data_IF_762540561755
#
_entry.id   IF_762540561755
#
_cell.length_a   1.000
_cell.length_b   1.000
_cell.length_c   1.000
_cell.angle_alpha   90.00
_cell.angle_beta   90.00
_cell.angle_gamma   90.00
#
_symmetry.space_group_name_H-M   'P 1'
#
loop_
_entity.id
_entity.type
_entity.pdbx_description
1 polymer ?
#
# COMPACT_ATOMS: atom_id res chain seq x y z
N UNK A 1 -17.58 19.51 -6.42
CA UNK A 1 -16.59 21.18 -6.48
C UNK A 1 -15.46 20.29 -7.35
N UNK A 2 -15.17 19.45 -7.65
CA UNK A 2 -13.80 19.04 -8.36
C UNK A 2 -14.73 18.66 -9.85
N UNK A 3 -15.95 18.07 -10.31
CA UNK A 3 -16.04 18.38 -12.00
C UNK A 3 -16.59 18.99 -12.35
N UNK A 4 -17.23 19.65 -11.94
CA UNK A 4 -17.43 21.36 -12.20
C UNK A 4 -16.52 21.88 -13.01
N UNK A 5 -15.30 21.91 -12.25
CA UNK A 5 -13.92 22.88 -12.86
C UNK A 5 -13.73 22.14 -14.14
N UNK A 6 -14.11 20.75 -14.46
CA UNK A 6 -13.77 20.25 -15.47
C UNK A 6 -14.43 20.22 -16.56
N UNK A 7 -16.01 20.33 -16.22
CA UNK A 7 -16.99 20.38 -17.13
C UNK A 7 -16.91 21.71 -18.40
N UNK A 8 -16.64 21.08 -19.76
CA UNK A 8 -16.68 21.87 -21.34
C UNK A 8 -17.28 22.48 -21.29
N UNK A 9 -18.47 22.49 -20.68
CA UNK A 9 -19.58 23.17 -21.37
C UNK A 9 -20.53 22.42 -21.95
N UNK A 10 -21.39 22.82 -23.23
CA UNK A 10 -22.46 22.16 -23.97
C UNK A 10 -21.25 20.82 -24.62
N UNK A 11 -20.29 21.56 -25.69
CA UNK A 11 -19.48 21.21 -26.08
C UNK A 11 -18.26 20.34 -25.58
N UNK A 12 -17.71 19.13 -25.81
CA UNK A 12 -16.59 18.52 -25.79
C UNK A 12 -15.30 19.00 -26.06
N UNK A 13 -14.42 18.56 -25.60
CA UNK A 13 -13.06 18.94 -25.82
C UNK A 13 -12.50 19.03 -27.59
N UNK A 14 -13.38 17.44 -27.89
CA UNK A 14 -12.86 15.97 -28.89
C UNK A 14 -14.21 16.84 -30.09
N UNK A 15 -14.57 18.14 -30.12
CA UNK A 15 -15.73 18.56 -30.86
C UNK A 15 -17.03 18.05 -31.30
N UNK A 16 -17.35 17.20 -30.16
CA UNK A 16 -18.84 16.26 -30.30
C UNK A 16 -19.80 17.63 -29.16
N UNK A 17 -21.10 16.73 -28.64
CA UNK A 17 -21.12 17.37 -27.53
C UNK A 17 -21.61 16.47 -26.53
N UNK A 18 -20.92 17.16 -25.38
CA UNK A 18 -20.72 16.71 -23.99
C UNK A 18 -21.89 15.81 -23.36
N UNK A 19 -21.61 14.76 -22.83
CA UNK A 19 -22.35 13.69 -22.37
C UNK A 19 -22.62 13.23 -21.52
N UNK A 20 -21.60 13.44 -20.77
CA UNK A 20 -21.08 13.25 -19.46
C UNK A 20 -20.04 13.03 -19.02
N UNK A 21 -19.34 13.36 -18.02
CA UNK A 21 -18.48 12.53 -17.62
C UNK A 21 -18.44 10.62 -17.52
N UNK A 22 -17.42 9.84 -18.33
CA UNK A 22 -17.09 8.31 -17.83
C UNK A 22 -16.29 8.55 -16.48
N UNK A 23 -16.58 7.80 -15.32
CA UNK A 23 -15.74 7.88 -13.77
C UNK A 23 -15.34 6.48 -14.02
N UNK A 24 -13.86 6.31 -13.45
CA UNK A 24 -13.17 5.35 -12.79
C UNK A 24 -12.99 5.15 -11.51
N UNK A 25 -13.61 4.56 -10.58
CA UNK A 25 -13.45 4.71 -9.22
C UNK A 25 -12.73 3.40 -9.44
N UNK A 26 -11.00 3.19 -8.00
CA UNK A 26 -10.61 2.21 -7.50
C UNK A 26 -11.06 2.45 -6.30
N UNK A 27 -11.32 0.61 -5.75
CA UNK A 27 -11.27 0.34 -4.14
C UNK A 27 -10.74 -0.39 -3.94
N UNK A 28 -10.04 -0.90 -2.96
CA UNK A 28 -9.75 -2.02 -2.31
C UNK A 28 -10.18 -3.67 -2.67
N UNK A 29 -9.61 -4.29 -2.67
CA UNK A 29 -9.48 -5.75 -3.47
C UNK A 29 -10.52 -6.32 -2.44
N UNK A 30 -10.92 -5.95 -1.47
CA UNK A 30 -11.18 -6.72 -0.14
C UNK A 30 -12.89 -6.06 0.17
N UNK A 31 -13.07 -4.95 -0.97
CA UNK A 31 -14.16 -3.94 -0.61
C UNK A 31 -15.60 -4.52 -0.42
N UNK A 32 -16.35 -4.22 0.18
CA UNK A 32 -17.92 -5.42 0.49
C UNK A 32 -18.90 -4.49 -0.50
N UNK A 33 -20.12 -5.26 -1.10
CA UNK A 33 -20.67 -5.01 -1.98
C UNK A 33 -21.17 -3.74 -1.60
N UNK A 34 -22.09 -3.38 -0.62
CA UNK A 34 -22.29 -2.23 0.26
C UNK A 34 -21.69 -0.92 -0.47
N UNK A 35 -19.74 -1.37 -0.40
CA UNK A 35 -19.21 -0.24 -0.74
C UNK A 35 -19.36 0.67 -2.07
N UNK A 36 -19.32 -0.77 -2.66
CA UNK A 36 -19.98 -0.20 -4.91
C UNK A 36 -20.89 0.55 -4.86
N UNK A 37 -22.23 -0.29 -4.03
CA UNK A 37 -23.32 0.36 -4.30
C UNK A 37 -23.70 1.54 -3.58
N UNK A 38 -22.89 1.84 -2.72
CA UNK A 38 -23.08 3.49 -2.32
C UNK A 38 -22.07 4.41 -2.68
N UNK A 39 -21.43 3.76 -3.82
CA UNK A 39 -19.94 4.86 -4.60
C UNK A 39 -20.56 5.10 -5.63
N UNK A 40 -21.74 4.03 -6.55
CA UNK A 40 -23.23 4.50 -7.81
C UNK A 40 -23.88 4.91 -7.42
N UNK A 41 -24.05 5.30 -5.76
CA UNK A 41 -25.25 5.97 -5.52
C UNK A 41 -24.52 7.58 -5.04
N UNK A 42 -23.25 7.72 -5.10
CA UNK A 42 -22.48 9.27 -4.51
C UNK A 42 -22.71 9.99 -6.16
N UNK A 43 -22.31 9.04 -7.42
CA UNK A 43 -22.21 9.74 -8.93
C UNK A 43 -23.53 9.64 -9.20
N UNK A 44 -24.65 9.07 -8.68
CA UNK A 44 -25.98 9.17 -9.43
C UNK A 44 -25.99 10.66 -8.61
N UNK A 45 -25.88 10.47 -7.55
CA UNK A 45 -26.70 11.88 -6.86
C UNK A 45 -25.82 13.33 -7.54
N UNK A 46 -24.40 13.03 -7.89
CA UNK A 46 -24.06 14.35 -8.57
C UNK A 46 -25.14 14.77 -9.72
N UNK A 47 -25.51 14.24 -10.33
CA UNK A 47 -26.51 14.47 -11.51
C UNK A 47 -27.79 15.72 -11.23
N UNK A 48 -28.20 14.69 -10.19
CA UNK A 48 -29.29 15.53 -9.18
C UNK A 48 -29.77 16.73 -8.91
N UNK A 49 -27.98 16.99 -7.80
CA UNK A 49 -27.57 18.08 -6.99
C UNK A 49 -27.44 19.50 -8.17
N UNK A 50 -26.54 18.95 -9.33
CA UNK A 50 -25.83 19.85 -10.65
C UNK A 50 -27.11 20.48 -11.55
N UNK A 51 -28.49 19.13 -11.59
CA UNK A 51 -29.26 19.88 -12.52
C UNK A 51 -28.67 19.57 -14.09
N UNK A 52 -27.99 18.60 -14.10
CA UNK A 52 -27.61 17.98 -15.64
C UNK A 52 -26.67 17.28 -15.60
N UNK A 53 -26.82 16.51 -16.41
CA UNK A 53 -26.33 15.40 -16.42
C UNK A 53 -24.63 15.67 -16.48
N UNK A 54 -23.57 15.84 -15.53
CA UNK A 54 -22.03 15.78 -15.15
C UNK A 54 -21.81 14.00 -15.31
N UNK A 55 -22.07 13.46 -15.07
CA UNK A 55 -21.70 12.01 -14.75
C UNK A 55 -22.43 11.03 -15.73
N UNK A 56 -22.15 10.50 -16.80
CA UNK A 56 -22.50 9.57 -18.24
C UNK A 56 -22.70 8.02 -17.18
N UNK A 57 -21.63 7.68 -16.84
CA UNK A 57 -21.56 6.41 -16.34
C UNK A 57 -20.13 6.53 -15.29
N UNK A 58 -20.54 5.35 -14.70
CA UNK A 58 -19.37 4.67 -13.75
C UNK A 58 -19.08 3.80 -13.75
N UNK A 59 -17.88 3.38 -13.62
CA UNK A 59 -17.31 1.90 -13.46
C UNK A 59 -16.46 1.80 -12.40
N UNK A 60 -16.22 0.76 -12.08
CA UNK A 60 -15.61 0.59 -9.92
C UNK A 60 -14.26 -0.87 -10.72
N UNK A 61 -13.29 -0.50 -10.25
CA UNK A 61 -11.58 -1.54 -10.32
C UNK A 61 -11.33 -1.82 -8.94
N UNK A 62 -10.73 -3.20 -8.82
CA UNK A 62 -9.84 -3.10 -7.48
C UNK A 62 -8.57 -2.69 -7.68
N UNK A 63 -8.31 -1.42 -6.52
CA UNK A 63 -7.00 -1.29 -6.79
C UNK A 63 -5.79 -1.89 -6.97
N UNK A 64 -5.19 -3.14 -7.11
CA UNK A 64 -4.41 -3.87 -7.21
C UNK A 64 -4.53 -4.37 -8.55
N UNK A 65 -5.74 -4.69 -9.29
CA UNK A 65 -5.96 -5.10 -10.66
C UNK A 65 -5.60 -3.77 -11.49
N UNK A 66 -6.11 -2.09 -10.90
CA UNK A 66 -5.34 -1.25 -11.95
C UNK A 66 -3.66 -0.79 -11.59
N UNK A 67 -3.38 -1.63 -9.97
CA UNK A 67 -1.67 -1.62 -10.70
C UNK A 67 -1.29 -2.54 -11.49
N UNK A 68 -1.67 -3.59 -11.58
CA UNK A 68 -1.03 -4.76 -12.46
C UNK A 68 -1.44 -4.69 -14.64
N UNK A 69 -2.59 -3.47 -14.75
CA UNK A 69 -2.79 -3.09 -15.51
C UNK A 69 -1.93 -1.73 -15.83
N UNK A 70 -1.59 -0.89 -15.42
CA UNK A 70 -0.58 0.26 -15.32
C UNK A 70 0.85 -0.24 -15.49
N UNK A 71 1.00 -1.70 -14.88
CA UNK A 71 2.33 -2.45 -15.48
C UNK A 71 2.45 -3.68 -16.27
N UNK A 72 1.35 -3.45 -16.61
CA UNK A 72 1.18 -4.37 -18.32
C UNK A 72 1.05 -5.75 -17.70
N UNK A 73 1.00 -6.11 -16.63
CA UNK A 73 1.24 -7.80 -15.86
C UNK A 73 0.19 -8.37 -15.86
N UNK A 74 -0.26 -9.28 -16.75
CA UNK A 74 -1.44 -10.35 -16.87
C UNK A 74 -1.22 -10.96 -15.75
N UNK A 75 -0.17 -11.74 -15.63
CA UNK A 75 0.25 -12.75 -14.16
C UNK A 75 0.92 -12.04 -13.00
N UNK A 76 0.95 -11.48 -11.79
CA UNK A 76 1.36 -11.18 -10.95
C UNK A 76 0.87 -11.48 -9.39
N UNK A 77 1.76 -10.93 -8.54
CA UNK A 77 1.07 -11.04 -7.08
C UNK A 77 1.49 -9.53 -6.84
N UNK A 78 0.53 -8.63 -6.91
CA UNK A 78 0.34 -7.22 -6.52
C UNK A 78 0.45 -7.00 -4.42
N UNK A 79 1.55 -6.66 -4.35
CA UNK A 79 1.43 -5.86 -3.15
C UNK A 79 0.81 -4.02 -3.19
N UNK A 80 -0.06 -3.96 -2.22
CA UNK A 80 -0.44 -2.47 -2.20
C UNK A 80 -0.41 -2.50 -0.86
N UNK A 81 0.25 -1.42 -0.39
CA UNK A 81 0.78 -0.70 0.84
C UNK A 81 0.55 0.51 1.47
N UNK A 82 -0.91 0.75 1.61
CA UNK A 82 -1.24 1.83 1.99
C UNK A 82 -0.97 2.28 3.28
N UNK A 83 -1.66 3.64 3.96
CA UNK A 83 -1.39 4.06 5.04
C UNK A 83 -1.74 2.88 6.39
N UNK A 84 -2.59 2.57 6.47
CA UNK A 84 -3.45 1.97 7.17
C UNK A 84 -3.97 0.49 6.82
N UNK A 85 -3.48 -0.15 5.33
CA UNK A 85 -3.66 -1.75 5.17
C UNK A 85 -3.07 -1.92 4.17
N UNK A 86 -2.35 -3.14 4.10
CA UNK A 86 -1.61 -3.77 2.84
C UNK A 86 -2.05 -4.86 2.18
N UNK A 87 -2.78 -4.83 0.67
CA UNK A 87 -3.35 -5.66 0.15
C UNK A 87 -2.23 -6.81 -0.64
N UNK A 88 -2.40 -8.06 0.11
CA UNK A 88 -1.33 -9.01 -1.23
C UNK A 88 -2.50 -9.71 -2.00
N UNK A 89 -2.47 -9.18 -3.53
CA UNK A 89 -3.08 -10.17 -4.27
C UNK A 89 -3.00 -10.64 -5.82
N UNK A 90 -3.00 -11.89 -5.54
CA UNK A 90 -2.68 -12.61 -6.87
C UNK A 90 -3.66 -12.18 -7.92
N UNK A 91 -3.31 -12.32 -9.22
CA UNK A 91 -3.57 -11.60 -10.66
C UNK A 91 -3.28 -12.33 -11.67
N UNK A 92 -4.14 -13.28 -12.26
CA UNK A 92 -4.12 -14.01 -13.64
C UNK A 92 -5.00 -13.31 -14.36
N UNK A 93 -5.20 -13.19 -15.13
CA UNK A 93 -6.01 -12.08 -16.02
C UNK A 93 -6.78 -11.19 -15.37
N UNK A 94 -7.38 -11.77 -13.53
CA UNK A 94 -8.52 -10.98 -13.11
C UNK A 94 -7.63 -11.14 -11.54
N UNK A 95 -8.68 -10.72 -11.03
CA UNK A 95 -7.82 -10.84 -9.71
C UNK A 95 -8.70 -12.56 -8.87
N UNK A 96 -7.53 -13.00 -8.44
CA UNK A 96 -8.23 -14.20 -7.46
C UNK A 96 -8.69 -14.22 -6.25
N UNK A 97 -9.59 -13.66 -6.41
CA UNK A 97 -10.50 -13.26 -4.93
C UNK A 97 -10.31 -14.02 -3.88
N UNK A 98 -10.46 -15.13 -4.23
CA UNK A 98 -10.54 -16.68 -2.89
C UNK A 98 -8.80 -16.47 -2.20
N UNK A 99 -7.38 -16.15 -3.05
CA UNK A 99 -6.77 -15.60 -2.35
C UNK A 99 -6.05 -14.42 -2.35
N UNK A 100 -7.19 -13.19 -1.92
CA UNK A 100 -6.49 -11.83 -1.50
C UNK A 100 -6.38 -12.23 -0.31
N UNK A 101 -5.47 -11.84 0.71
CA UNK A 101 -4.77 -11.86 2.06
C UNK A 101 -4.40 -10.04 2.66
N UNK A 102 -5.90 -9.62 2.84
CA UNK A 102 -5.90 -8.27 3.45
C UNK A 102 -4.80 -8.09 4.75
N UNK A 103 -3.66 -7.15 5.24
CA UNK A 103 -3.54 -6.83 6.37
C UNK A 103 -3.52 -5.52 7.22
N UNK A 104 -4.44 -5.54 8.43
CA UNK A 104 -4.63 -4.23 8.59
C UNK A 104 -3.03 -3.66 9.34
N UNK A 105 -2.00 -3.64 8.58
CA UNK A 105 -0.60 -2.96 8.67
C UNK A 105 -0.25 -2.14 7.62
N UNK A 106 0.19 -1.13 7.54
CA UNK A 106 0.47 -0.40 6.62
C UNK A 106 1.57 0.82 7.25
N UNK A 107 2.01 2.09 6.53
CA UNK A 107 3.04 3.09 6.88
C UNK A 107 2.47 3.64 8.33
N UNK A 108 1.05 3.39 8.60
CA UNK A 108 0.58 3.80 10.33
C UNK A 108 1.41 2.90 11.28
N UNK A 109 1.74 1.76 10.81
CA UNK A 109 2.24 0.52 12.01
C UNK A 109 3.91 1.43 12.32
N UNK A 110 4.41 1.57 10.96
CA UNK A 110 5.54 2.38 11.16
C UNK A 110 5.88 3.44 11.82
N UNK A 111 4.66 4.32 11.70
CA UNK A 111 4.15 5.29 12.44
C UNK A 111 4.11 5.36 14.31
N UNK A 112 3.54 4.05 14.28
CA UNK A 112 3.08 3.13 15.57
C UNK A 112 4.52 3.20 16.32
N UNK A 113 5.36 2.53 15.64
CA UNK A 113 6.48 2.21 16.47
C UNK A 113 7.61 3.38 16.73
N UNK A 114 8.15 4.32 15.87
CA UNK A 114 8.42 5.61 15.35
C UNK A 114 7.98 6.68 16.72
N UNK A 115 6.58 6.34 16.79
CA UNK A 115 6.09 7.28 18.32
C UNK A 115 6.50 6.59 19.37
N UNK A 116 6.31 5.07 20.08
CA UNK A 116 6.98 4.11 20.50
C UNK A 116 8.47 4.70 21.07
N UNK A 117 9.45 4.92 20.11
CA UNK A 117 10.79 5.24 19.92
C UNK A 117 11.17 6.49 20.62
N UNK A 118 10.11 7.61 19.79
CA UNK A 118 10.20 8.79 20.59
C UNK A 118 9.53 9.19 22.09
N UNK A 119 9.07 8.00 22.34
CA UNK A 119 8.37 8.29 24.01
C UNK A 119 9.80 7.47 24.50
N UNK A 120 10.42 6.50 24.39
CA UNK A 120 11.62 5.79 24.89
C UNK A 120 12.63 6.46 24.20
N UNK A 121 12.52 7.82 24.21
CA UNK A 121 13.73 9.02 23.85
C UNK A 121 13.80 9.94 24.78
N UNK A 122 12.39 9.87 25.48
CA UNK A 122 12.45 10.95 26.04
C UNK A 122 11.44 12.25 25.44
N UNK A 123 10.80 12.40 24.47
CA UNK A 123 10.09 13.08 23.29
C UNK A 123 8.84 12.92 23.47
N UNK A 124 7.76 12.50 24.50
CA UNK A 124 6.61 12.27 24.83
C UNK A 124 5.54 13.29 24.32
N UNK A 125 6.10 14.48 24.27
CA UNK A 125 5.16 15.46 23.94
C UNK A 125 5.11 15.43 22.14
N UNK A 126 6.34 15.47 21.45
CA UNK A 126 6.39 15.25 20.34
C UNK A 126 5.74 14.34 19.46
N UNK A 127 5.90 12.96 20.19
CA UNK A 127 5.26 11.44 19.56
C UNK A 127 3.31 11.56 20.20
N UNK A 128 2.85 12.51 20.40
CA UNK A 128 1.35 12.94 20.28
C UNK A 128 0.78 13.77 19.13
N UNK A 129 1.77 14.10 18.44
CA UNK A 129 1.20 14.88 17.08
C UNK A 129 2.01 13.75 16.10
N UNK A 130 0.72 13.43 15.13
CA UNK A 130 0.77 12.64 14.16
C UNK A 130 1.45 12.69 12.62
N UNK A 131 1.44 14.37 12.61
CA UNK A 131 2.50 14.91 11.14
C UNK A 131 3.96 14.74 11.93
N UNK A 132 4.07 15.17 13.16
CA UNK A 132 5.71 15.20 13.50
C UNK A 132 6.19 13.57 13.34
N UNK A 133 5.21 12.58 13.92
CA UNK A 133 6.00 11.26 14.16
C UNK A 133 6.21 10.82 12.33
N UNK A 134 5.10 11.00 11.72
CA UNK A 134 5.31 10.60 10.29
C UNK A 134 6.49 11.35 9.75
N UNK A 135 6.42 13.00 9.97
CA UNK A 135 7.96 13.23 9.26
C UNK A 135 9.14 12.65 9.92
N UNK A 136 9.67 12.57 11.33
CA UNK A 136 10.23 11.44 12.66
C UNK A 136 10.77 10.06 11.18
N UNK A 137 9.59 9.29 11.07
CA UNK A 137 9.43 8.18 10.45
C UNK A 137 10.22 8.18 9.35
N UNK A 138 9.64 8.98 8.18
CA UNK A 138 9.91 9.65 7.40
C UNK A 138 11.96 9.91 6.93
N UNK A 139 12.35 10.66 7.90
CA UNK A 139 13.61 10.94 8.02
C UNK A 139 14.62 9.81 8.50
N UNK A 140 14.26 9.66 9.71
CA UNK A 140 14.98 8.49 10.55
C UNK A 140 14.20 6.35 9.91
N UNK A 141 13.58 6.56 9.50
CA UNK A 141 13.26 5.33 9.44
C UNK A 141 14.35 4.70 8.41
N UNK A 142 14.95 3.16 8.42
CA UNK A 142 15.56 2.09 7.59
C UNK A 142 14.56 0.90 7.86
N UNK A 143 15.38 0.11 6.22
CA UNK A 143 14.89 -1.48 6.35
C UNK A 143 16.06 -2.02 6.28
N UNK A 144 16.59 -2.83 7.06
CA UNK A 144 17.68 -3.65 7.29
C UNK A 144 17.48 -4.98 6.16
N UNK A 145 18.82 -5.45 5.74
CA UNK A 145 18.32 -6.40 4.66
C UNK A 145 18.13 -7.88 6.01
N UNK A 146 18.97 -7.71 6.97
CA UNK A 146 18.39 -8.26 8.32
C UNK A 146 18.66 -7.84 9.08
N UNK A 147 17.50 -7.98 10.07
CA UNK A 147 17.46 -6.87 11.50
C UNK A 147 18.56 -7.25 12.97
N UNK A 148 19.00 -8.69 13.08
CA UNK A 148 19.63 -8.84 14.00
C UNK A 148 21.40 -8.24 13.51
N UNK A 149 21.77 -8.45 12.18
CA UNK A 149 23.05 -7.97 11.59
C UNK A 149 22.74 -6.47 11.44
N UNK A 150 21.88 -6.17 11.13
CA UNK A 150 21.85 -4.50 11.19
C UNK A 150 21.95 -4.11 12.14
N UNK A 151 21.50 -4.64 13.42
CA UNK A 151 21.14 -3.64 14.67
C UNK A 151 23.16 -4.06 15.44
N UNK A 152 23.53 -5.28 15.32
CA UNK A 152 25.04 -5.45 15.52
C UNK A 152 25.97 -4.55 14.90
N UNK A 153 25.93 -4.43 14.01
CA UNK A 153 26.71 -3.52 13.23
C UNK A 153 26.65 -2.16 13.33
N UNK A 154 25.48 -1.78 13.70
CA UNK A 154 24.78 -0.35 14.20
C UNK A 154 25.58 0.29 15.42
N UNK A 155 25.74 -0.88 16.89
CA UNK A 155 26.53 -0.48 17.53
C UNK A 155 27.75 -0.63 17.85
N UNK A 156 28.42 -1.69 16.62
CA UNK A 156 29.98 -1.25 16.47
C UNK A 156 30.29 -0.10 15.56
N UNK A 157 29.10 0.74 15.34
CA UNK A 157 29.42 1.69 14.29
C UNK A 157 28.35 2.90 14.42
N UNK A 158 28.40 3.20 16.13
CA UNK A 158 27.59 4.71 16.18
C UNK A 158 28.25 5.11 15.43
N UNK A 159 29.10 6.12 15.07
CA UNK A 159 29.20 7.38 14.22
C UNK A 159 28.91 6.95 12.84
N UNK A 160 28.41 5.85 11.81
CA UNK A 160 28.13 5.53 10.41
C UNK A 160 26.55 6.25 10.63
N UNK A 161 25.70 6.12 11.52
CA UNK A 161 24.46 6.33 11.70
C UNK A 161 24.21 7.82 12.08
N UNK A 162 23.54 8.26 10.95
CA UNK A 162 22.78 10.02 11.64
C UNK A 162 21.85 9.86 12.99
N UNK A 163 22.19 9.74 13.86
CA UNK A 163 21.46 10.06 15.12
C UNK A 163 20.63 11.40 15.65
N UNK A 164 20.93 12.44 14.95
CA UNK A 164 20.19 13.93 15.22
C UNK A 164 19.30 14.30 14.14
N UNK A 165 18.16 14.68 13.82
CA UNK A 165 17.30 14.74 13.33
C UNK A 165 16.56 15.54 13.60
N UNK A 166 16.81 17.01 12.56
CA UNK A 166 16.12 18.68 12.86
C UNK A 166 14.82 18.93 11.93
N UNK A 167 13.91 19.07 12.51
CA UNK A 167 12.90 19.21 12.13
C UNK A 167 12.59 20.77 10.73
N UNK A 168 12.26 19.90 9.56
CA UNK A 168 12.95 21.32 8.60
C UNK A 168 11.55 23.01 9.68
N UNK A 169 11.98 23.94 8.98
CA UNK A 169 11.48 25.00 9.25
C UNK A 169 11.09 25.71 10.96
N UNK A 170 11.94 24.79 11.81
CA UNK A 170 11.76 24.71 13.32
C UNK A 170 13.22 24.80 13.47
N UNK A 171 13.42 25.14 15.17
CA UNK A 171 14.30 24.74 15.93
C UNK A 171 14.20 23.36 16.73
N UNK A 172 12.93 22.67 16.60
CA UNK A 172 13.12 21.23 17.12
C UNK A 172 13.79 20.19 16.47
N UNK A 173 14.70 19.24 17.25
CA UNK A 173 15.67 18.69 16.83
C UNK A 173 15.28 17.66 17.64
N UNK A 174 15.27 16.08 17.30
CA UNK A 174 15.41 15.16 18.16
C UNK A 174 17.10 14.07 18.07
N UNK A 175 17.32 14.04 19.09
CA UNK A 175 18.61 13.29 19.38
C UNK A 175 18.54 11.07 19.98
N UNK A 176 18.51 10.98 18.77
CA UNK A 176 18.56 9.38 19.30
C UNK A 176 20.27 8.90 20.13
N UNK A 177 21.02 9.32 19.92
CA UNK A 177 22.31 8.98 21.06
C UNK A 177 22.87 8.14 20.40
N UNK A 178 23.09 6.79 21.48
CA UNK A 178 23.46 5.73 21.33
C UNK A 178 22.39 4.61 20.83
N UNK A 179 20.71 5.01 20.91
CA UNK A 179 19.94 4.15 20.09
C UNK A 179 19.61 4.54 18.96
N UNK A 180 20.05 5.26 18.09
CA UNK A 180 20.50 5.56 16.68
C UNK A 180 20.06 3.65 15.69
N UNK A 181 20.05 2.95 16.08
CA UNK A 181 20.17 1.47 15.72
C UNK A 181 18.23 1.39 15.63
N UNK A 182 17.81 1.64 16.30
CA UNK A 182 16.38 1.44 16.25
C UNK A 182 15.65 1.84 15.15
N UNK A 183 16.08 2.63 14.22
CA UNK A 183 15.85 3.31 13.01
C UNK A 183 15.39 2.15 12.24
N UNK A 184 15.97 0.82 12.28
CA UNK A 184 16.38 -0.05 12.30
C UNK A 184 14.44 -0.85 12.05
N UNK A 185 13.89 -0.52 13.09
CA UNK A 185 13.31 -0.86 14.13
C UNK A 185 11.95 -0.35 13.27
N UNK A 186 11.68 0.91 12.62
CA UNK A 186 10.98 1.67 12.27
C UNK A 186 10.40 1.28 10.41
N UNK A 187 11.42 0.66 10.11
CA UNK A 187 10.97 0.33 8.42
C UNK A 187 10.66 -1.63 8.69
N UNK A 188 11.90 -2.30 9.69
CA UNK A 188 11.29 -3.96 9.97
C UNK A 188 9.90 -4.12 10.23
N UNK A 189 9.27 -3.01 10.98
CA UNK A 189 7.96 -3.61 12.04
C UNK A 189 7.12 -3.10 10.63
N UNK A 190 7.29 -2.92 9.84
CA UNK A 190 5.84 -2.90 8.53
C UNK A 190 6.52 -4.35 7.90
N UNK A 191 7.26 -5.04 7.41
CA UNK A 191 7.66 -6.29 6.67
C UNK A 191 7.68 -7.33 7.64
N UNK A 192 7.95 -7.08 8.90
CA UNK A 192 7.88 -8.59 9.92
C UNK A 192 7.77 -7.85 11.07
N UNK A 193 6.62 -7.63 11.67
CA UNK A 193 6.01 -7.34 12.82
C UNK A 193 6.12 -8.53 13.75
N UNK A 194 5.93 -9.74 13.45
CA UNK A 194 6.40 -11.06 14.20
C UNK A 194 8.42 -11.39 14.51
N UNK A 195 9.16 -10.37 14.28
CA UNK A 195 10.51 -10.54 14.62
C UNK A 195 10.77 -10.24 16.14
N UNK A 196 11.67 -11.21 16.94
CA UNK A 196 11.80 -11.68 17.70
C UNK A 196 11.94 -9.99 18.83
N UNK A 197 12.60 -9.19 18.24
CA UNK A 197 13.11 -8.04 19.14
C UNK A 197 11.75 -7.24 19.75
N UNK A 198 10.47 -7.53 18.49
CA UNK A 198 9.03 -6.82 19.18
C UNK A 198 8.43 -7.43 20.15
N UNK A 199 8.57 -8.86 20.49
CA UNK A 199 8.19 -9.18 21.83
C UNK A 199 8.21 -8.24 23.05
N UNK A 200 9.63 -7.81 23.14
CA UNK A 200 10.01 -6.50 24.37
C UNK A 200 9.22 -5.29 24.27
N UNK A 201 8.37 -4.83 22.99
CA UNK A 201 7.41 -3.89 22.99
C UNK A 201 6.48 -4.75 23.38
N UNK A 202 5.80 -5.48 22.65
CA UNK A 202 4.75 -5.99 23.49
C UNK A 202 4.02 -6.11 24.71
N UNK A 203 5.12 -7.05 25.14
CA UNK A 203 5.21 -7.01 26.58
C UNK A 203 5.13 -6.04 27.49
N UNK A 204 5.80 -4.69 27.05
CA UNK A 204 5.40 -3.57 27.63
C UNK A 204 3.92 -2.53 27.75
N UNK A 205 2.95 -3.38 26.40
CA UNK A 205 1.85 -2.94 26.09
C UNK A 205 1.81 -1.92 24.69
N UNK A 206 2.52 -2.27 24.37
CA UNK A 206 3.17 -1.27 22.71
C UNK A 206 1.71 -2.43 21.88
N UNK A 207 0.72 -1.53 21.55
CA UNK A 207 -0.09 -2.38 20.30
C UNK A 207 0.54 -2.97 18.76
N UNK A 208 0.21 -4.29 19.20
CA UNK A 208 0.96 -4.78 17.66
C UNK A 208 -0.22 -4.70 16.40
N UNK A 209 0.03 -4.67 14.98
CA UNK A 209 -0.99 -5.14 14.09
C UNK A 209 -2.10 -6.04 14.25
N UNK A 210 -3.45 -5.79 13.99
CA UNK A 210 -4.19 -6.26 14.40
C UNK A 210 -4.10 -7.48 13.41
N UNK A 211 -5.27 -8.51 14.15
CA UNK A 211 -5.27 -9.41 12.97
C UNK A 211 -6.71 -9.22 12.44
N UNK A 212 -6.50 -9.88 10.70
CA UNK A 212 -7.66 -9.84 9.79
C UNK A 212 -8.10 -10.74 9.50
N UNK A 213 -9.81 -10.86 9.37
CA UNK A 213 -10.71 -12.24 9.78
C UNK A 213 -10.94 -12.28 8.26
N UNK A 214 -11.02 -13.44 7.19
CA UNK A 214 -11.32 -13.36 6.17
C UNK A 214 -12.26 -14.41 5.87
N UNK A 215 -13.52 -14.39 5.46
CA UNK A 215 -14.45 -15.44 5.93
C UNK A 215 -14.54 -16.23 7.19
N UNK A 216 -13.89 -17.26 7.32
CA UNK A 216 -13.62 -18.37 8.02
C UNK A 216 -12.05 -18.44 9.00
N UNK A 217 -11.43 -17.25 8.42
CA UNK A 217 -10.39 -17.92 8.33
C UNK A 217 -9.46 -16.10 9.43
N UNK A 218 -8.45 -16.62 10.56
CA UNK A 218 -7.58 -15.50 10.69
C UNK A 218 -6.31 -15.41 9.71
N UNK A 219 -5.96 -14.10 9.72
CA UNK A 219 -4.74 -14.02 9.68
C UNK A 219 -4.25 -13.29 10.25
N UNK A 220 -3.16 -13.42 11.10
CA UNK A 220 -2.12 -12.76 12.38
C UNK A 220 -1.72 -11.53 11.67
N UNK A 221 -2.24 -10.50 12.56
CA UNK A 221 -1.67 -9.66 12.24
C UNK A 221 -0.13 -9.17 11.96
N UNK A 222 0.81 -9.73 13.16
CA UNK A 222 1.81 -10.15 13.07
C UNK A 222 2.75 -11.16 11.66
N UNK A 223 1.59 -11.53 11.41
CA UNK A 223 2.17 -12.27 10.25
C UNK A 223 3.61 -11.44 9.17
N UNK A 224 4.94 -12.41 8.72
CA UNK A 224 5.53 -11.01 8.08
C UNK A 224 4.62 -11.22 6.60
N UNK A 225 5.46 -10.22 5.91
CA UNK A 225 4.90 -9.83 4.46
C UNK A 225 5.15 -11.24 3.15
N UNK A 226 6.63 -11.82 3.84
CA UNK A 226 6.95 -13.04 2.84
C UNK A 226 5.62 -14.52 2.95
N UNK A 227 5.87 -14.27 4.40
CA UNK A 227 4.92 -15.71 4.62
C UNK A 227 3.48 -14.96 4.09
N UNK A 228 2.70 -14.34 4.48
CA UNK A 228 1.32 -13.43 3.46
C UNK A 228 1.62 -13.81 2.37
N UNK A 229 2.37 -13.55 1.30
CA UNK A 229 2.79 -13.97 -0.12
C UNK A 229 2.60 -15.34 -0.16
N UNK A 230 3.45 -16.24 0.34
CA UNK A 230 3.46 -17.57 0.46
C UNK A 230 2.18 -18.12 0.52
N UNK A 231 1.24 -17.63 1.74
CA UNK A 231 -0.35 -18.06 1.72
C UNK A 231 -1.08 -17.42 1.11
N UNK A 232 -1.10 -15.75 0.11
CA UNK A 232 -1.95 -15.87 -0.90
C UNK A 232 -1.81 -16.59 -2.13
N UNK A 233 -0.30 -17.09 -2.81
CA UNK A 233 0.15 -17.48 -3.83
C UNK A 233 -0.46 -19.58 -3.71
N UNK A 234 -0.01 -20.06 -2.27
CA UNK A 234 -0.29 -21.04 -2.10
C UNK A 234 -2.27 -21.56 -2.04
N UNK A 235 -2.64 -20.59 -1.89
CA UNK A 235 -4.21 -20.28 -2.08
C UNK A 235 -4.79 -20.66 -4.16
N UNK A 236 -4.14 -20.29 -4.86
CA UNK A 236 -3.74 -20.75 -5.96
C UNK A 236 -3.46 -21.91 -7.09
N UNK A 237 -3.71 -22.05 -8.18
CA UNK A 237 -4.12 -23.23 -8.54
C UNK A 237 -2.53 -22.98 -9.31
N UNK A 238 -1.75 -24.82 -8.68
CA UNK A 238 -0.61 -25.07 -8.60
C UNK A 238 0.22 -24.34 -9.66
N UNK A 239 -0.32 -25.22 -10.89
CA UNK A 239 0.13 -24.07 -12.24
C UNK A 239 0.45 -22.96 -12.66
N UNK A 240 0.12 -21.63 -12.05
CA UNK A 240 0.43 -20.22 -11.86
C UNK A 240 1.23 -20.11 -10.90
N UNK A 241 1.31 -20.74 -9.45
CA UNK A 241 2.02 -20.47 -8.67
C UNK A 241 3.56 -19.95 -8.82
N UNK A 242 4.06 -20.91 -10.00
CA UNK A 242 5.58 -20.39 -10.18
C UNK A 242 5.61 -18.91 -10.74
N UNK A 243 4.28 -18.45 -11.64
CA UNK A 243 4.86 -17.38 -12.84
C UNK A 243 4.32 -16.63 -11.53
N UNK A 244 3.28 -16.38 -10.34
CA UNK A 244 2.93 -15.69 -9.48
C UNK A 244 3.85 -15.11 -8.89
N UNK A 245 4.48 -16.05 -8.15
CA UNK A 245 6.23 -15.66 -7.56
C UNK A 245 7.09 -15.15 -8.10
N UNK A 246 7.18 -15.29 -9.45
CA UNK A 246 8.18 -14.59 -10.92
C UNK A 246 8.05 -13.13 -10.94
N UNK A 247 6.50 -12.55 -10.40
CA UNK A 247 6.20 -11.49 -10.87
C UNK A 247 5.60 -10.88 -9.07
N UNK A 248 6.25 -10.34 -8.63
CA UNK A 248 5.83 -9.69 -7.39
C UNK A 248 6.16 -8.19 -7.29
N UNK A 249 4.88 -7.24 -7.64
CA UNK A 249 4.82 -5.62 -7.71
C UNK A 249 4.21 -5.48 -6.88
N UNK A 250 4.93 -3.97 -6.23
CA UNK A 250 4.88 -3.25 -4.72
C UNK A 250 4.51 -1.94 -5.26
N UNK A 251 3.43 -1.67 -4.53
CA UNK A 251 2.40 -0.46 -5.12
C UNK A 251 2.50 0.44 -3.21
N UNK A 252 2.18 1.94 -3.94
CA UNK A 252 1.72 2.15 -2.50
C UNK A 252 2.53 3.06 -1.50
N UNK A 253 2.67 3.90 -0.81
CA UNK A 253 3.75 4.54 0.06
C UNK A 253 3.99 3.84 1.14
N UNK A 254 3.73 3.11 1.82
CA UNK A 254 4.27 1.91 2.53
C UNK A 254 5.82 1.66 2.58
N UNK A 255 5.86 1.25 1.21
CA UNK A 255 7.05 0.74 0.63
C UNK A 255 8.03 1.20 -0.24
N UNK A 256 8.00 2.89 -0.07
CA UNK A 256 8.43 4.21 -0.20
C UNK A 256 9.75 4.25 0.26
N UNK A 257 10.58 3.20 0.80
CA UNK A 257 11.65 3.70 1.29
C UNK A 257 12.79 3.79 0.73
N UNK A 258 13.75 4.45 0.91
CA UNK A 258 14.98 4.76 0.22
C UNK A 258 16.36 4.29 1.16
N UNK A 259 17.49 4.10 0.78
CA UNK A 259 18.57 3.76 1.51
C UNK A 259 19.56 4.80 1.30
N UNK A 260 19.74 5.27 2.90
CA UNK A 260 20.85 6.81 2.55
C UNK A 260 22.42 6.58 2.65
N UNK A 261 23.07 7.31 1.77
CA UNK A 261 24.08 6.96 0.92
C UNK A 261 25.02 7.15 2.42
N UNK A 262 25.97 5.93 2.17
CA UNK A 262 27.15 5.06 3.13
C UNK A 262 26.35 3.93 4.08
N UNK A 263 25.12 3.94 4.19
CA UNK A 263 24.18 2.57 4.52
C UNK A 263 24.07 1.31 3.94
N UNK A 264 24.41 1.19 2.20
CA UNK A 264 23.99 0.05 1.18
C UNK A 264 24.85 -1.28 1.67
N UNK A 265 24.70 -1.81 2.02
CA UNK A 265 24.87 -3.17 2.61
C UNK A 265 24.02 -3.56 3.54
N UNK A 266 23.75 -2.61 4.98
CA UNK A 266 23.05 -2.47 5.77
C UNK A 266 21.77 -2.07 5.68
N UNK A 267 21.22 -1.07 5.07
CA UNK A 267 20.02 -1.19 4.85
C UNK A 267 19.62 -0.75 2.96
N UNK A 268 18.34 -1.08 3.18
CA UNK A 268 18.19 -1.70 1.68
C UNK A 268 16.11 -1.33 1.43
N UNK A 269 16.03 -1.14 -0.28
CA UNK A 269 14.65 -0.94 -0.18
C UNK A 269 13.81 -2.25 0.07
N UNK A 270 12.85 -1.82 -0.26
CA UNK A 270 11.84 -2.26 -0.31
C UNK A 270 11.77 -4.00 -1.34
N UNK A 271 12.24 -3.78 -2.62
CA UNK A 271 11.87 -4.73 -3.00
C UNK A 271 13.02 -5.78 -2.88
N UNK A 272 14.35 -4.92 -2.31
CA UNK A 272 15.70 -5.87 -1.81
C UNK A 272 14.63 -6.75 -0.62
N UNK A 273 14.53 -5.77 0.46
CA UNK A 273 14.09 -6.35 1.61
C UNK A 273 13.31 -7.81 1.10
N UNK A 274 11.68 -7.79 0.62
CA UNK A 274 11.44 -8.91 0.12
C UNK A 274 12.06 -9.79 -0.54
N UNK A 275 12.65 -9.37 -1.42
CA UNK A 275 13.50 -10.66 -2.06
C UNK A 275 13.76 -11.50 -1.09
N UNK A 276 14.68 -10.68 -0.22
CA UNK A 276 15.82 -11.28 0.88
C UNK A 276 15.12 -12.66 1.77
N UNK A 277 13.73 -12.13 2.04
CA UNK A 277 12.92 -12.56 3.09
C UNK A 277 11.95 -13.77 2.54
N UNK A 278 11.59 -13.77 1.20
CA UNK A 278 10.96 -14.91 0.09
C UNK A 278 12.48 -15.86 0.05
N UNK A 279 13.40 -15.14 -0.31
CA UNK A 279 14.88 -16.52 -0.65
C UNK A 279 15.08 -17.33 0.66
N UNK A 280 14.79 -16.37 2.09
CA UNK A 280 15.01 -17.12 3.34
C UNK A 280 14.02 -18.55 3.54
N UNK A 281 12.75 -18.17 2.60
CA UNK A 281 11.74 -19.35 2.71
C UNK A 281 12.07 -20.08 1.42
N UNK A 282 13.00 -20.34 0.89
CA UNK A 282 13.50 -21.31 -0.64
C UNK A 282 12.42 -20.74 -1.65
N UNK A 283 12.19 -19.23 -1.76
CA UNK A 283 11.78 -18.65 -2.76
C UNK A 283 12.36 -17.65 -4.00
N UNK A 284 13.08 -17.80 -4.87
CA UNK A 284 13.83 -17.17 -5.07
C UNK A 284 13.10 -16.21 -6.28
N UNK A 285 12.82 -15.14 -5.81
CA UNK A 285 11.78 -13.88 -6.76
C UNK A 285 13.09 -12.48 -6.95
N UNK A 286 12.40 -11.82 -7.33
CA UNK A 286 12.99 -10.51 -7.55
C UNK A 286 11.56 -9.15 -7.38
N UNK A 287 11.23 -8.95 -6.56
CA UNK A 287 10.22 -8.40 -6.13
C UNK A 287 10.65 -6.79 -6.99
N UNK A 288 9.58 -6.09 -7.94
CA UNK A 288 10.06 -4.86 -8.04
C UNK A 288 8.70 -3.53 -7.81
N UNK A 289 9.31 -1.97 -7.53
CA UNK A 289 8.79 -1.24 -7.16
C UNK A 289 8.14 -0.70 -8.58
N UNK A 290 6.68 0.05 -8.43
CA UNK A 290 6.24 0.63 -9.48
C UNK A 290 6.77 2.23 -9.59
N UNK A 291 7.33 2.25 -10.93
CA UNK A 291 7.92 3.58 -10.77
C UNK A 291 7.21 4.99 -10.18
N UNK A 292 6.01 5.05 -10.57
CA UNK A 292 5.12 5.71 -9.06
C UNK A 292 4.56 5.61 -8.15
N UNK A 293 4.60 5.00 -6.72
CA UNK A 293 3.47 4.34 -5.93
C UNK A 293 2.71 4.79 -5.91
N UNK A 294 2.61 6.04 -5.66
CA UNK A 294 0.88 6.55 -4.98
C UNK A 294 0.55 7.33 -6.61
N UNK A 295 0.78 7.17 -7.67
CA UNK A 295 -0.11 7.13 -9.01
C UNK A 295 0.17 6.25 -9.83
N UNK A 296 0.08 4.89 -9.34
CA UNK A 296 -0.66 3.41 -10.51
C UNK A 296 -1.33 3.34 -10.09
N UNK A 297 -1.90 3.14 -9.09
CA UNK A 297 -3.47 3.04 -9.27
C UNK A 297 -4.13 4.00 -9.60
N UNK A 298 -4.39 5.20 -10.07
CA UNK A 298 -5.18 5.72 -11.07
C UNK A 298 -4.47 6.30 -12.60
N UNK A 299 -3.23 5.59 -12.77
CA UNK A 299 -3.17 5.41 -14.22
C UNK A 299 -3.61 4.26 -14.82
N UNK A 300 -3.72 3.03 -13.84
CA UNK A 300 -4.37 1.75 -13.96
C UNK A 300 -6.14 2.09 -14.39
N UNK A 301 -6.67 2.64 -13.46
CA UNK A 301 -8.37 2.93 -13.46
C UNK A 301 -8.36 3.99 -14.62
N UNK A 302 -7.36 4.87 -15.06
CA UNK A 302 -7.60 5.52 -16.60
C UNK A 302 -7.90 4.48 -17.45
N UNK A 303 -6.82 3.99 -17.91
CA UNK A 303 -6.45 2.69 -18.59
C UNK A 303 -7.45 1.70 -18.77
N UNK A 304 -8.04 1.13 -17.73
CA UNK A 304 -9.24 0.40 -17.54
C UNK A 304 -10.34 1.05 -17.92
N UNK A 305 -10.56 2.54 -17.76
CA UNK A 305 -11.72 3.02 -18.73
C UNK A 305 -11.56 3.48 -19.62
N UNK A 306 -10.76 3.42 -20.06
CA UNK A 306 -10.44 3.73 -22.09
C UNK A 306 -10.54 2.65 -22.63
N UNK A 307 -10.48 1.62 -22.32
CA UNK A 307 -10.61 -0.14 -22.79
C UNK A 307 -11.74 -0.75 -22.71
N UNK A 308 -12.51 -0.46 -21.26
CA UNK A 308 -13.62 -1.16 -20.93
C UNK A 308 -14.65 -0.70 -22.17
N UNK A 309 -15.48 -1.63 -23.00
CA UNK A 309 -15.71 -1.32 -23.91
C UNK A 309 -17.49 -0.64 -23.44
N UNK A 310 -18.13 0.48 -23.91
CA UNK A 310 -18.76 1.07 -23.50
C UNK A 310 -20.41 -0.11 -23.71
N UNK A 311 -20.44 -0.89 -24.35
CA UNK A 311 -21.85 -1.87 -24.57
C UNK A 311 -21.60 -2.93 -23.22
N UNK A 312 -20.85 -2.73 -22.79
CA UNK A 312 -20.45 -3.59 -21.32
C UNK A 312 -21.16 -3.06 -19.92
N UNK A 313 -22.35 -3.49 -19.92
CA UNK A 313 -23.18 -3.18 -18.53
C UNK A 313 -22.65 -3.61 -16.80
N UNK A 314 -22.95 -2.88 -16.23
CA UNK A 314 -22.78 -3.57 -14.92
C UNK A 314 -23.11 -4.72 -14.54
N UNK A 315 -22.43 -6.10 -13.99
CA UNK A 315 -23.17 -6.98 -12.90
C UNK A 315 -22.77 -6.98 -12.33
N UNK A 316 -23.06 -7.11 -10.99
CA UNK A 316 -22.97 -7.95 -9.97
C UNK A 316 -22.33 -8.76 -9.37
N UNK A 317 -22.90 -10.01 -10.60
CA UNK A 317 -21.95 -11.60 -10.34
C UNK A 317 -20.53 -11.62 -10.44
N UNK A 318 -19.99 -10.32 -11.91
CA UNK A 318 -18.42 -10.84 -12.22
C UNK A 318 -18.09 -9.26 -12.08
N UNK A 319 -18.68 -8.51 -11.13
CA UNK A 319 -18.66 -7.26 -10.53
C UNK A 319 -17.41 -6.32 -11.70
N UNK A 320 -17.92 -5.85 -13.10
CA UNK A 320 -17.33 -5.47 -13.80
C UNK A 320 -18.54 -4.91 -14.94
N UNK A 321 -18.01 -3.83 -15.41
CA UNK A 321 -18.61 -3.11 -17.10
C UNK A 321 -19.14 -1.47 -16.15
N UNK A 322 -19.82 -1.30 -16.67
CA UNK A 322 -20.58 0.68 -17.21
C UNK A 322 -21.54 0.37 -16.17
N UNK A 323 -21.81 1.09 -14.63
CA UNK A 323 -23.32 1.44 -14.07
C UNK A 323 -23.57 2.64 -15.10
N UNK A 324 -24.19 2.93 -15.62
CA UNK A 324 -25.07 4.35 -16.42
C UNK A 324 -26.42 5.03 -15.75
N UNK A 325 -26.18 6.06 -15.60
CA UNK A 325 -27.08 7.34 -14.57
C UNK A 325 -28.03 7.90 -15.74
N UNK A 326 -27.77 7.90 -17.17
CA UNK A 326 -28.41 8.32 -18.39
C UNK A 326 -28.79 7.28 -19.15
N UNK A 327 -30.39 7.07 -19.89
CA UNK A 327 -30.11 5.96 -20.41
C UNK A 327 -29.67 6.61 -21.92
#
# INVERSE_FOLDING_TARGET
FALLKHYPGAQSPLGGRFTGFYVVAALAAQAPTYMYERLFEIHGQINSEEGKTLVRATTIIPQPLAVAIAEKATTCVVLEGGHGNTQITPISRDVIRGAVIPLNRGGSDSDAIARQILKDLGYPELAREDKFVRMFKEMAGLVPLDLNSAISWAKEHPAALTSKFRIPGTTVEVDMGDKAWQRFLIGEFYFNPGHEVFESYYSRGFPGPRDTIVGDRVIPGKVSLAEAIREAVSRTPVEIQSTLLRNVILSGGAFSWTVPAGLEGVAVDSPTKLSRMLRDMGIETQPRMVREPQFSVWRGAVVYGLFLPEGVRWDWSTMEGWRYFVD
#
